data_IF_175695498172
#
_entry.id   IF_175695498172
#
_cell.length_a   1.000
_cell.length_b   1.000
_cell.length_c   1.000
_cell.angle_alpha   90.00
_cell.angle_beta   90.00
_cell.angle_gamma   90.00
#
_symmetry.space_group_name_H-M   'P 1'
#
loop_
_entity.id
_entity.type
_entity.pdbx_description
1 polymer ?
#
# COMPACT_ATOMS: atom_id res chain seq x y z
N UNK A 1 -0.19 -2.08 -11.04
CA UNK A 1 -0.75 -0.67 -10.20
C UNK A 1 -1.94 -0.06 -10.83
N UNK A 2 -2.87 0.56 -10.62
CA UNK A 2 -4.05 1.43 -10.96
C UNK A 2 -3.56 2.32 -11.53
N UNK A 3 -4.59 3.67 -11.48
CA UNK A 3 -4.54 5.06 -11.50
C UNK A 3 -3.86 5.66 -10.18
N UNK A 4 -3.54 7.03 -10.34
CA UNK A 4 -3.86 7.63 -9.33
C UNK A 4 -4.82 8.04 -9.11
N UNK A 5 -5.31 7.58 -8.03
CA UNK A 5 -6.70 7.79 -7.57
C UNK A 5 -7.13 8.35 -6.04
N UNK A 6 -8.44 8.79 -5.67
CA UNK A 6 -9.48 8.59 -4.47
C UNK A 6 -9.46 7.45 -4.11
N UNK A 7 -7.98 6.68 -3.24
CA UNK A 7 -8.39 5.35 -2.21
C UNK A 7 -8.65 5.82 -0.99
N UNK A 8 -9.04 6.46 -0.41
CA UNK A 8 -9.62 7.09 1.23
C UNK A 8 -8.16 7.68 1.47
N UNK A 9 -8.58 8.18 2.78
CA UNK A 9 -7.38 9.29 2.88
C UNK A 9 -6.63 11.10 2.57
N UNK A 10 -6.46 11.67 2.99
CA UNK A 10 -6.25 13.13 2.81
C UNK A 10 -5.51 12.96 1.67
N UNK A 11 -4.97 12.29 0.60
CA UNK A 11 -3.93 12.74 -0.83
C UNK A 11 -4.59 11.11 -1.46
N UNK A 12 -4.74 11.37 -2.93
CA UNK A 12 -4.94 10.34 -3.84
C UNK A 12 -3.33 9.88 -3.52
N UNK A 13 -3.50 8.02 -3.98
CA UNK A 13 -3.03 7.32 -4.04
C UNK A 13 -2.88 6.29 -5.22
N UNK A 14 -1.59 5.15 -5.35
CA UNK A 14 -1.94 4.44 -6.36
C UNK A 14 -2.24 2.73 -6.06
N UNK A 15 -3.24 2.46 -6.14
CA UNK A 15 -3.14 1.05 -5.45
C UNK A 15 -2.80 0.20 -5.73
N UNK A 16 -2.37 -0.88 -5.13
CA UNK A 16 -1.88 -2.04 -6.04
C UNK A 16 -2.69 -2.84 -6.43
N UNK A 17 -2.30 -3.59 -7.25
CA UNK A 17 -2.93 -4.66 -7.66
C UNK A 17 -2.83 -6.25 -7.49
N UNK A 18 -3.95 -7.48 -7.37
CA UNK A 18 -3.48 -8.48 -7.16
C UNK A 18 -1.88 -9.08 -8.10
N UNK A 19 -1.12 -9.60 -7.22
CA UNK A 19 0.01 -10.25 -7.44
C UNK A 19 1.66 -9.20 -8.40
N UNK A 20 0.98 -7.63 -7.90
CA UNK A 20 2.11 -6.72 -8.21
C UNK A 20 3.52 -7.21 -7.61
N UNK A 21 4.41 -7.15 -8.44
CA UNK A 21 5.65 -7.24 -7.49
C UNK A 21 6.47 -6.24 -6.08
N UNK A 22 5.28 -4.86 -5.82
CA UNK A 22 5.25 -4.65 -5.04
C UNK A 22 4.97 -4.97 -3.34
N UNK A 23 4.03 -6.10 -3.91
CA UNK A 23 3.30 -6.66 -2.26
C UNK A 23 4.50 -7.20 -1.83
N UNK A 24 4.59 -7.38 -0.34
CA UNK A 24 5.12 -7.46 0.58
C UNK A 24 6.95 -7.51 -0.09
N UNK A 25 7.11 -6.76 -0.23
CA UNK A 25 8.39 -6.29 -0.97
C UNK A 25 9.11 -5.40 -0.02
N UNK A 26 8.57 -4.77 0.88
CA UNK A 26 9.45 -3.61 1.50
C UNK A 26 10.60 -4.27 2.78
N UNK A 27 11.42 -3.80 3.08
CA UNK A 27 12.47 -4.13 4.20
C UNK A 27 11.79 -3.74 5.16
N UNK A 28 11.09 -2.14 5.15
CA UNK A 28 10.59 -1.78 6.23
C UNK A 28 9.90 -0.40 5.92
N UNK A 29 9.12 0.10 6.68
CA UNK A 29 7.83 0.83 6.58
C UNK A 29 7.45 1.60 7.87
N UNK A 30 6.65 2.68 7.75
CA UNK A 30 6.20 3.24 8.95
C UNK A 30 4.98 2.19 9.48
N UNK A 31 4.28 2.46 10.74
CA UNK A 31 3.18 1.36 10.81
C UNK A 31 1.64 1.89 10.35
N UNK A 32 1.53 2.75 9.12
CA UNK A 32 0.75 2.87 8.75
C UNK A 32 0.92 3.24 7.34
N UNK A 33 0.20 3.31 6.20
CA UNK A 33 -0.28 3.55 4.82
C UNK A 33 -0.14 5.03 4.95
N UNK A 34 -0.25 6.01 3.40
CA UNK A 34 -0.52 7.66 4.05
C UNK A 34 -2.66 7.46 4.04
N UNK A 35 -2.64 6.23 3.44
CA UNK A 35 -4.42 6.32 3.83
C UNK A 35 -4.86 5.90 4.93
N UNK A 36 -3.38 5.74 6.15
CA UNK A 36 -3.86 5.67 7.72
C UNK A 36 -4.10 3.73 7.54
N UNK A 37 -3.75 3.29 6.35
CA UNK A 37 -4.26 1.69 7.10
C UNK A 37 -3.09 1.34 7.52
N UNK A 38 -3.08 0.07 8.41
CA UNK A 38 -2.32 -0.08 9.12
C UNK A 38 -1.13 -1.42 8.36
N UNK A 39 -0.06 -1.10 8.70
CA UNK A 39 0.86 -2.13 8.25
C UNK A 39 1.56 -3.42 8.82
N UNK A 40 2.51 -4.10 7.92
CA UNK A 40 1.71 -4.82 7.17
C UNK A 40 0.68 -5.28 7.07
N UNK A 41 0.36 -5.97 6.18
CA UNK A 41 -1.45 -6.64 5.59
C UNK A 41 -0.85 -8.53 5.22
N UNK A 42 0.34 -8.72 5.31
CA UNK A 42 0.57 -9.69 4.55
C UNK A 42 2.29 -9.96 5.89
N UNK A 43 3.00 -10.91 4.69
CA UNK A 43 4.41 -11.51 5.63
C UNK A 43 5.28 -10.07 5.65
N UNK A 44 5.15 -9.05 4.72
CA UNK A 44 5.95 -7.84 4.88
C UNK A 44 5.20 -6.40 3.99
N UNK A 45 5.23 -5.61 4.41
CA UNK A 45 4.53 -4.27 4.43
C UNK A 45 4.84 -4.10 2.36
N UNK A 46 3.91 -3.30 2.19
CA UNK A 46 4.51 -2.99 0.19
C UNK A 46 4.81 -2.00 0.12
N UNK A 47 5.79 -1.99 -1.18
CA UNK A 47 6.40 -0.98 -1.41
C UNK A 47 5.29 0.55 -2.12
N UNK A 48 5.45 1.79 -1.28
CA UNK A 48 5.29 2.67 -1.80
C UNK A 48 3.58 3.58 -0.70
N UNK A 49 2.97 4.32 -1.24
CA UNK A 49 2.36 4.84 -0.66
C UNK A 49 1.03 4.05 -0.02
N UNK A 50 0.70 2.92 -0.56
CA UNK A 50 -0.50 2.11 -0.71
C UNK A 50 -0.23 0.64 0.04
N UNK A 51 -0.60 0.22 0.98
CA UNK A 51 -0.97 -1.11 1.56
C UNK A 51 -1.80 -1.68 1.01
N UNK A 52 -2.00 -2.96 0.53
CA UNK A 52 -2.65 -3.78 -0.52
C UNK A 52 -3.33 -4.69 0.89
N UNK A 53 -4.81 -4.65 1.11
CA UNK A 53 -5.91 -5.38 2.02
C UNK A 53 -6.69 -6.35 1.08
N UNK A 54 -6.63 -7.51 1.48
CA UNK A 54 -7.14 -8.31 0.52
C UNK A 54 -8.94 -8.37 0.95
#
# INVERSE_FOLDING_TARGET
MGPLADNGGPTDTTALLPGSPALDAADGCPATDQRGVARPQGTACDIGAYEYTP
#
